data_IF_488083720128
#
_entry.id   IF_488083720128
#
_cell.length_a   1.000
_cell.length_b   1.000
_cell.length_c   1.000
_cell.angle_alpha   90.00
_cell.angle_beta   90.00
_cell.angle_gamma   90.00
#
_symmetry.space_group_name_H-M   'P 1'
#
loop_
_entity.id
_entity.type
_entity.pdbx_description
1 polymer ?
#
# COMPACT_ATOMS: atom_id res chain seq x y z
N UNK A 1 1.26 -23.75 5.88
CA UNK A 1 1.95 -23.33 7.31
C UNK A 1 3.15 -24.75 7.62
N UNK A 2 3.11 -25.32 7.65
CA UNK A 2 4.08 -26.67 7.67
C UNK A 2 5.25 -26.35 6.77
N UNK A 3 5.55 -26.21 5.49
CA UNK A 3 6.49 -25.60 4.75
C UNK A 3 7.18 -24.25 5.38
N UNK A 4 6.59 -23.72 6.37
CA UNK A 4 6.93 -22.43 6.59
C UNK A 4 7.18 -22.46 7.96
N UNK A 5 7.29 -23.57 8.38
CA UNK A 5 6.89 -22.93 10.10
C UNK A 5 8.65 -22.64 10.42
N UNK A 6 8.56 -21.66 11.16
CA UNK A 6 10.13 -21.09 11.59
C UNK A 6 10.61 -22.81 12.82
N UNK A 7 12.12 -23.18 12.98
CA UNK A 7 12.48 -23.93 13.54
C UNK A 7 12.02 -23.80 15.12
N UNK A 8 11.85 -22.60 15.76
CA UNK A 8 11.05 -22.56 16.92
C UNK A 8 9.65 -22.88 17.19
N UNK A 9 9.10 -22.59 16.49
CA UNK A 9 7.70 -23.71 16.22
C UNK A 9 7.56 -24.80 16.07
N UNK A 10 8.53 -25.51 15.41
CA UNK A 10 8.46 -27.39 15.19
C UNK A 10 9.33 -27.40 16.88
N UNK A 11 9.96 -27.07 17.32
CA UNK A 11 10.38 -27.42 18.40
C UNK A 11 9.71 -27.28 19.48
N UNK A 12 8.75 -26.54 19.43
CA UNK A 12 7.58 -25.97 20.62
C UNK A 12 6.39 -27.06 20.52
N UNK A 13 5.92 -27.15 19.05
CA UNK A 13 4.89 -28.29 18.51
C UNK A 13 5.59 -30.11 19.09
N UNK A 14 6.84 -30.27 18.86
CA UNK A 14 7.55 -31.41 19.31
C UNK A 14 7.79 -31.51 20.77
N UNK A 15 8.25 -30.08 21.62
CA UNK A 15 7.92 -30.65 23.28
C UNK A 15 7.02 -30.84 23.58
N UNK A 16 6.14 -31.29 23.40
CA UNK A 16 5.30 -31.38 24.27
C UNK A 16 3.83 -32.60 23.42
N UNK A 17 3.18 -33.94 23.90
CA UNK A 17 2.20 -34.63 22.99
C UNK A 17 1.23 -33.63 22.73
N UNK A 18 0.63 -32.94 24.07
CA UNK A 18 -0.75 -32.06 23.40
C UNK A 18 -0.41 -30.91 21.90
N UNK A 19 0.86 -30.11 22.51
CA UNK A 19 0.92 -29.27 20.69
C UNK A 19 0.97 -29.98 19.88
N UNK A 20 1.69 -31.32 19.96
CA UNK A 20 1.45 -32.14 18.61
C UNK A 20 0.24 -32.13 18.12
N UNK A 21 -0.70 -32.46 19.24
CA UNK A 21 -2.14 -32.97 19.11
C UNK A 21 -3.10 -31.95 18.42
N UNK A 22 -3.13 -30.50 19.52
CA UNK A 22 -3.03 -29.45 18.59
C UNK A 22 -3.11 -28.93 17.51
N UNK A 23 -1.55 -29.33 17.19
CA UNK A 23 -1.05 -28.72 15.92
C UNK A 23 -1.69 -29.49 14.42
N UNK A 24 -1.91 -30.89 14.93
CA UNK A 24 -2.61 -31.71 13.73
C UNK A 24 -3.90 -32.02 13.74
N UNK A 25 -4.93 -31.17 14.86
CA UNK A 25 -6.05 -31.10 14.19
C UNK A 25 -6.28 -29.31 13.90
N UNK A 26 -5.40 -28.99 14.09
CA UNK A 26 -5.10 -27.41 13.54
C UNK A 26 -4.98 -27.03 11.99
N UNK A 27 -4.51 -28.39 11.61
CA UNK A 27 -3.59 -28.54 10.18
C UNK A 27 -4.73 -29.40 9.45
N UNK A 28 -5.61 -29.94 10.16
CA UNK A 28 -7.09 -30.54 9.55
C UNK A 28 -8.25 -29.45 9.63
N UNK A 29 -8.39 -28.59 9.85
CA UNK A 29 -9.21 -27.63 9.74
C UNK A 29 -8.48 -26.25 8.63
N UNK A 30 -7.31 -26.11 8.73
CA UNK A 30 -6.62 -25.53 7.39
C UNK A 30 -7.56 -25.84 6.23
N UNK A 31 -7.58 -24.27 5.64
CA UNK A 31 -8.42 -24.42 4.19
C UNK A 31 -9.63 -24.76 4.02
N UNK A 32 -10.39 -25.07 5.42
CA UNK A 32 -11.95 -25.71 5.22
C UNK A 32 -12.85 -23.90 5.42
N UNK A 33 -13.72 -23.73 5.03
CA UNK A 33 -14.70 -22.74 4.27
C UNK A 33 -14.91 -22.40 6.09
N UNK A 34 -14.62 -21.35 6.83
CA UNK A 34 -15.50 -20.97 8.08
C UNK A 34 -16.51 -20.25 8.19
N UNK A 35 -16.19 -19.27 7.39
CA UNK A 35 -18.27 -17.99 7.02
C UNK A 35 -17.95 -17.30 5.62
N UNK A 36 -19.42 -16.94 5.27
CA UNK A 36 -19.00 -16.57 4.60
C UNK A 36 -18.98 -14.66 4.82
N UNK A 37 -18.64 -13.93 3.49
CA UNK A 37 -18.23 -12.78 4.00
C UNK A 37 -18.75 -11.42 2.56
N UNK A 38 -19.16 -10.55 2.95
CA UNK A 38 -19.46 -9.59 2.07
C UNK A 38 -18.61 -8.76 1.62
N UNK A 39 -18.29 -8.07 0.30
CA UNK A 39 -17.53 -7.41 -0.31
C UNK A 39 -17.75 -6.26 0.09
N UNK A 40 -17.06 -5.37 0.90
CA UNK A 40 -17.32 -4.03 1.18
C UNK A 40 -18.04 -3.14 0.34
N UNK A 41 -17.50 -3.19 -1.23
CA UNK A 41 -17.75 -2.24 -2.07
C UNK A 41 -17.30 -2.67 -3.76
N UNK A 42 -17.76 -4.00 -3.43
CA UNK A 42 -18.36 -4.57 -5.12
C UNK A 42 -19.81 -4.60 -5.49
N UNK A 43 -20.05 -4.45 -6.50
CA UNK A 43 -21.25 -5.06 -6.91
C UNK A 43 -21.24 -6.03 -7.64
N UNK A 44 -21.96 -7.17 -8.08
CA UNK A 44 -22.38 -8.07 -9.13
C UNK A 44 -23.04 -7.85 -9.84
N UNK A 45 -22.91 -7.24 -11.60
CA UNK A 45 -23.82 -7.46 -12.43
C UNK A 45 -23.64 -8.55 -13.46
N UNK A 46 -25.32 -8.93 -13.91
CA UNK A 46 -25.58 -10.10 -14.25
C UNK A 46 -25.97 -9.55 -15.56
N UNK A 47 -26.43 -10.73 -16.71
CA UNK A 47 -27.12 -10.16 -18.03
C UNK A 47 -28.94 -10.34 -17.93
N UNK A 48 -29.34 -11.41 -17.10
CA UNK A 48 -30.58 -11.64 -16.62
C UNK A 48 -30.62 -11.39 -14.74
N UNK A 49 -31.90 -11.93 -14.30
CA UNK A 49 -32.20 -12.02 -12.71
C UNK A 49 -31.53 -12.80 -12.50
N UNK A 50 -30.42 -12.22 -11.63
CA UNK A 50 -29.35 -13.12 -10.82
C UNK A 50 -29.83 -14.71 -10.15
N UNK A 51 -30.82 -14.12 -9.79
CA UNK A 51 -31.06 -15.90 -9.33
C UNK A 51 -31.31 -17.21 -10.07
N UNK A 52 -31.75 -16.77 -12.00
CA UNK A 52 -31.69 -17.54 -12.39
C UNK A 52 -30.14 -17.98 -13.30
N UNK A 53 -29.12 -17.33 -12.86
CA UNK A 53 -27.80 -17.63 -12.60
C UNK A 53 -26.97 -18.24 -11.51
N UNK A 54 -27.38 -18.03 -10.07
CA UNK A 54 -26.51 -18.31 -9.31
C UNK A 54 -27.72 -18.21 -7.93
N UNK A 55 -27.30 -18.77 -6.91
CA UNK A 55 -27.81 -19.01 -5.79
C UNK A 55 -27.44 -17.65 -4.89
N UNK A 56 -28.65 -17.17 -4.08
CA UNK A 56 -28.46 -15.90 -3.70
C UNK A 56 -28.84 -16.24 -2.16
N UNK A 57 -27.70 -15.51 -0.74
CA UNK A 57 -28.25 -15.36 0.15
C UNK A 57 -28.48 -14.04 0.99
N UNK A 58 -29.16 -13.89 1.57
CA UNK A 58 -29.14 -11.92 2.36
C UNK A 58 -28.34 -12.27 3.32
N UNK A 59 -27.50 -11.48 3.52
CA UNK A 59 -26.69 -10.96 4.39
C UNK A 59 -26.69 -10.22 5.84
N UNK A 60 -26.89 -10.80 6.93
CA UNK A 60 -26.92 -9.95 7.95
C UNK A 60 -26.10 -8.98 8.35
N UNK A 61 -26.09 -8.38 9.29
CA UNK A 61 -27.26 -7.10 9.28
C UNK A 61 -28.66 -6.68 8.24
N UNK A 62 -27.31 -6.21 7.26
CA UNK A 62 -27.83 -5.25 6.13
C UNK A 62 -29.06 -6.10 4.86
N UNK A 63 -29.43 -6.98 5.51
CA UNK A 63 -30.32 -7.40 4.42
C UNK A 63 -30.06 -7.36 3.10
N UNK A 64 -28.57 -7.48 2.54
CA UNK A 64 -27.90 -7.46 1.22
C UNK A 64 -27.95 -8.51 0.48
N UNK A 65 -28.74 -8.48 -1.10
CA UNK A 65 -28.64 -9.81 -2.07
C UNK A 65 -27.31 -9.98 -2.40
N UNK A 66 -27.16 -10.80 -1.61
CA UNK A 66 -25.40 -11.46 -2.21
C UNK A 66 -24.99 -12.86 -2.81
N UNK A 67 -23.99 -12.65 -3.94
CA UNK A 67 -24.10 -14.13 -4.69
C UNK A 67 -23.30 -15.15 -3.83
N UNK A 68 -23.93 -16.41 -3.93
CA UNK A 68 -22.91 -17.40 -2.89
C UNK A 68 -21.97 -18.44 -3.69
N UNK A 69 -21.25 -17.96 -5.04
CA UNK A 69 -20.44 -18.03 -5.39
C UNK A 69 -19.27 -17.43 -4.73
N UNK A 70 -17.71 -17.86 -4.74
CA UNK A 70 -16.95 -16.88 -4.94
C UNK A 70 -16.17 -16.06 -6.21
N UNK A 71 -15.62 -15.06 -6.19
CA UNK A 71 -15.00 -14.57 -7.07
C UNK A 71 -14.78 -15.13 -8.72
N UNK A 72 -14.27 -16.09 -7.98
CA UNK A 72 -13.14 -17.32 -9.93
C UNK A 72 -14.91 -18.14 -10.24
N UNK A 73 -15.91 -18.36 -9.69
CA UNK A 73 -16.77 -18.71 -10.13
C UNK A 73 -17.70 -18.45 -10.51
N UNK A 74 -18.22 -16.82 -9.50
CA UNK A 74 -18.67 -15.86 -10.64
C UNK A 74 -18.51 -15.62 -11.85
N UNK A 75 -17.04 -15.27 -12.37
CA UNK A 75 -16.53 -14.97 -14.04
C UNK A 75 -16.66 -16.20 -14.24
N UNK A 76 -16.44 -17.35 -14.24
CA UNK A 76 -16.62 -18.43 -15.04
C UNK A 76 -18.35 -18.47 -15.67
N UNK A 77 -19.14 -18.10 -14.47
CA UNK A 77 -20.51 -18.01 -14.72
C UNK A 77 -20.98 -17.48 -16.22
N UNK A 78 -19.97 -15.96 -16.10
CA UNK A 78 -20.25 -15.08 -16.43
C UNK A 78 -20.67 -13.26 -16.39
N UNK A 79 -20.79 -13.06 -14.85
CA UNK A 79 -21.05 -12.49 -13.95
C UNK A 79 -20.03 -11.63 -14.30
N UNK A 80 -20.30 -10.01 -14.06
CA UNK A 80 -18.94 -9.31 -13.81
C UNK A 80 -19.13 -8.38 -12.79
N UNK A 81 -17.98 -8.36 -11.68
CA UNK A 81 -17.83 -8.09 -10.45
C UNK A 81 -17.10 -6.61 -10.67
N UNK A 82 -17.57 -5.22 -10.69
CA UNK A 82 -17.10 -4.36 -10.63
C UNK A 82 -16.73 -3.56 -8.98
N UNK A 83 -15.51 -2.82 -8.50
CA UNK A 83 -15.50 -2.49 -7.33
C UNK A 83 -15.72 -1.21 -7.51
N UNK A 84 -16.36 -0.57 -6.72
CA UNK A 84 -16.76 0.56 -6.09
C UNK A 84 -16.26 1.30 -5.16
N UNK A 85 -14.56 1.44 -5.22
CA UNK A 85 -13.75 1.52 -4.08
C UNK A 85 -12.98 3.37 -3.70
N UNK A 86 -13.79 3.92 -3.08
CA UNK A 86 -13.15 5.35 -2.60
C UNK A 86 -12.42 5.43 -1.64
N UNK A 87 -11.65 6.26 -2.02
CA UNK A 87 -10.48 7.13 -0.54
C UNK A 87 -11.32 8.04 -0.01
N UNK A 88 -11.28 8.04 1.46
CA UNK A 88 -11.26 8.77 2.38
C UNK A 88 -10.50 10.08 2.10
N UNK A 89 -9.41 9.52 2.11
CA UNK A 89 -8.22 10.33 2.09
C UNK A 89 -8.15 12.01 0.68
N UNK A 90 -9.28 11.80 -0.24
CA UNK A 90 -9.05 12.82 -1.33
C UNK A 90 -10.08 13.46 -0.34
N UNK A 91 -11.08 13.24 0.61
CA UNK A 91 -12.02 13.78 1.07
C UNK A 91 -11.21 14.59 2.14
N UNK A 92 -10.56 14.08 2.81
CA UNK A 92 -9.34 14.40 4.00
C UNK A 92 -8.63 15.86 3.21
N UNK A 93 -8.25 15.49 2.21
CA UNK A 93 -7.39 16.90 1.09
C UNK A 93 -8.43 17.82 0.73
N UNK A 94 -9.43 17.66 0.51
CA UNK A 94 -10.63 18.67 -0.04
C UNK A 94 -11.06 19.29 1.37
N UNK A 95 -10.87 18.96 2.48
CA UNK A 95 -11.45 19.33 3.69
C UNK A 95 -10.51 20.24 4.11
N UNK A 96 -9.26 19.61 3.82
CA UNK A 96 -7.90 20.65 4.47
C UNK A 96 -7.50 22.22 3.71
N UNK A 97 -8.02 21.58 2.39
CA UNK A 97 -7.94 22.86 1.48
C UNK A 97 -8.81 23.93 1.70
N UNK A 98 -10.67 23.26 2.09
CA UNK A 98 -11.30 24.63 2.64
C UNK A 98 -11.08 25.54 3.58
N UNK A 99 -10.69 24.41 5.08
CA UNK A 99 -9.80 25.25 5.85
C UNK A 99 -8.70 26.23 5.82
N UNK A 100 -8.02 25.74 4.32
CA UNK A 100 -6.76 26.49 4.21
C UNK A 100 -7.43 27.84 3.68
N UNK A 101 -8.11 28.12 2.95
CA UNK A 101 -9.55 28.87 2.35
C UNK A 101 -9.64 29.72 3.38
N UNK A 102 -10.39 29.24 3.92
CA UNK A 102 -11.39 29.78 5.03
C UNK A 102 -10.42 30.43 6.02
N UNK A 103 -9.28 30.15 6.49
CA UNK A 103 -8.34 30.65 7.53
C UNK A 103 -7.53 31.94 7.27
N UNK A 104 -7.06 31.47 5.50
CA UNK A 104 -5.58 32.48 5.00
C UNK A 104 -6.38 32.64 3.44
N UNK A 105 -7.46 32.96 3.08
CA UNK A 105 -8.14 33.17 2.15
C UNK A 105 -7.60 33.47 0.62
N UNK A 106 -7.22 32.48 0.46
CA UNK A 106 -6.21 32.21 -0.44
C UNK A 106 -6.84 29.91 -1.06
N UNK A 107 -7.04 30.05 -2.43
CA UNK A 107 -7.23 28.45 -3.08
C UNK A 107 -6.15 28.18 -3.18
N UNK A 108 -5.50 26.93 -2.63
CA UNK A 108 -4.16 26.27 -2.91
C UNK A 108 -4.74 25.11 -4.31
N UNK A 109 -4.00 24.83 -5.31
CA UNK A 109 -4.01 24.33 -5.69
C UNK A 109 -3.18 22.59 -5.95
N UNK A 110 -4.29 22.25 -4.97
CA UNK A 110 -2.91 20.96 -5.04
C UNK A 110 -2.33 19.78 -5.73
N UNK A 111 -2.76 20.42 -6.90
CA UNK A 111 -2.26 19.42 -8.57
C UNK A 111 -0.79 20.36 -8.39
N UNK A 112 -0.54 21.71 -8.11
CA UNK A 112 1.22 22.41 -8.74
C UNK A 112 1.88 22.58 -7.22
N UNK A 113 1.78 21.70 -6.37
CA UNK A 113 2.49 21.54 -5.07
C UNK A 113 4.17 21.33 -5.88
N UNK A 114 5.33 21.87 -5.31
CA UNK A 114 6.33 21.19 -5.69
C UNK A 114 6.19 19.55 -5.14
N UNK A 115 7.21 19.01 -6.26
CA UNK A 115 7.62 17.46 -5.65
C UNK A 115 9.06 17.30 -5.44
N UNK A 116 9.31 18.51 -4.94
CA UNK A 116 11.13 18.53 -4.38
C UNK A 116 11.19 19.14 -2.81
N UNK A 117 9.91 19.18 -2.64
CA UNK A 117 10.09 20.00 -1.06
C UNK A 117 10.93 19.52 -0.43
N UNK A 118 11.97 19.99 0.27
CA UNK A 118 13.12 19.58 1.14
C UNK A 118 11.91 19.32 2.61
N UNK A 119 11.09 20.14 3.15
CA UNK A 119 10.69 20.10 4.47
C UNK A 119 9.41 18.82 4.52
N UNK A 120 8.79 18.58 3.59
CA UNK A 120 7.74 17.58 3.42
C UNK A 120 8.78 16.62 3.42
N UNK A 121 9.92 16.37 2.81
CA UNK A 121 10.63 14.94 2.84
C UNK A 121 11.25 14.89 4.36
N UNK A 122 11.64 15.84 4.83
CA UNK A 122 12.20 15.96 6.41
C UNK A 122 11.45 15.08 7.29
N UNK A 123 9.45 15.56 6.77
CA UNK A 123 8.36 15.13 7.82
C UNK A 123 8.34 13.21 7.50
N UNK A 124 8.52 12.99 6.14
CA UNK A 124 8.94 11.81 6.20
C UNK A 124 10.02 10.90 6.75
N UNK A 125 11.45 11.63 6.81
CA UNK A 125 12.38 11.30 7.09
C UNK A 125 12.36 11.31 9.03
N UNK A 126 11.72 11.89 9.35
CA UNK A 126 11.80 11.98 11.25
C UNK A 126 10.33 10.82 11.43
N UNK A 127 9.56 10.29 10.66
CA UNK A 127 8.85 9.33 10.74
C UNK A 127 7.54 10.24 11.39
N UNK A 128 7.18 11.39 10.88
CA UNK A 128 6.18 12.05 11.60
C UNK A 128 4.60 11.70 10.48
N UNK A 129 4.66 10.52 10.04
CA UNK A 129 3.42 10.44 8.96
C UNK A 129 2.57 9.40 9.60
N UNK A 130 1.75 10.06 10.71
CA UNK A 130 0.59 9.25 11.52
C UNK A 130 -0.28 10.60 10.61
N UNK A 131 -1.54 10.22 10.17
CA UNK A 131 -2.20 10.22 9.04
C UNK A 131 -1.78 10.41 7.90
N UNK A 132 -0.70 10.54 7.55
CA UNK A 132 -0.35 10.17 5.96
C UNK A 132 -0.31 9.19 5.06
N UNK A 133 -1.08 9.78 4.29
CA UNK A 133 -1.69 8.55 3.38
C UNK A 133 -0.93 7.49 2.71
N UNK A 134 -0.72 6.09 3.14
CA UNK A 134 -0.26 5.06 2.99
C UNK A 134 1.27 4.66 4.00
N UNK A 135 1.66 5.64 4.77
CA UNK A 135 2.92 5.97 5.31
C UNK A 135 2.61 6.04 6.79
N UNK A 136 2.06 5.41 7.40
CA UNK A 136 1.33 5.82 8.93
C UNK A 136 1.78 4.66 9.54
N UNK A 137 1.82 3.91 9.31
CA UNK A 137 2.10 2.38 10.12
C UNK A 137 3.32 2.14 10.86
N UNK A 138 3.64 1.64 11.79
CA UNK A 138 4.79 2.11 12.84
C UNK A 138 5.93 1.46 12.12
N UNK A 139 5.92 0.21 11.61
CA UNK A 139 6.70 -0.38 10.88
C UNK A 139 7.29 0.16 9.41
N UNK A 140 6.60 1.15 8.35
CA UNK A 140 6.43 2.04 7.66
C UNK A 140 7.56 3.15 8.15
N UNK A 141 6.95 3.75 9.33
CA UNK A 141 8.09 4.93 9.73
C UNK A 141 9.26 4.32 10.07
N UNK A 142 9.34 3.49 10.92
CA UNK A 142 10.35 2.49 11.54
C UNK A 142 11.51 2.94 9.99
N UNK A 143 11.15 2.33 8.87
CA UNK A 143 12.01 2.21 7.67
C UNK A 143 12.57 3.47 6.92
N UNK A 144 11.19 4.36 7.18
CA UNK A 144 11.43 5.95 6.78
C UNK A 144 12.42 6.41 7.37
N UNK A 145 12.56 6.91 8.82
CA UNK A 145 13.69 7.21 9.15
C UNK A 145 15.26 6.59 9.02
N UNK A 146 15.29 5.14 8.69
CA UNK A 146 16.11 4.92 7.70
C UNK A 146 16.61 4.70 6.36
N UNK A 147 15.46 5.07 5.69
CA UNK A 147 15.92 5.55 4.28
C UNK A 147 16.08 7.38 3.96
N UNK A 148 15.47 7.57 4.72
CA UNK A 148 15.37 9.40 4.70
C UNK A 148 14.74 9.21 3.30
N UNK A 149 14.09 9.79 2.84
CA UNK A 149 13.21 9.79 1.29
C UNK A 149 13.91 11.20 0.87
N UNK A 150 14.42 11.36 0.05
CA UNK A 150 14.32 12.99 -0.72
C UNK A 150 14.36 13.38 -1.97
N UNK A 151 13.47 12.18 -2.88
CA UNK A 151 12.81 12.06 -3.37
C UNK A 151 11.32 11.03 -3.95
N UNK A 152 10.49 11.54 -5.03
CA UNK A 152 9.65 10.88 -4.97
C UNK A 152 9.51 9.61 -5.49
N UNK A 153 10.47 8.98 -6.13
CA UNK A 153 10.94 7.89 -6.26
C UNK A 153 11.15 7.00 -5.29
N UNK A 154 12.18 7.21 -4.11
CA UNK A 154 11.95 6.70 -3.12
C UNK A 154 10.36 6.64 -2.35
N UNK A 155 9.84 7.26 -2.50
CA UNK A 155 8.02 6.92 -1.76
C UNK A 155 7.44 6.14 -2.60
N UNK A 156 7.65 6.11 -3.96
CA UNK A 156 7.12 5.04 -4.87
C UNK A 156 7.72 3.16 -4.72
N UNK A 157 9.03 3.45 -4.49
CA UNK A 157 9.42 2.18 -4.14
C UNK A 157 8.96 1.90 -2.74
N UNK A 158 8.82 2.16 -2.13
CA UNK A 158 8.45 2.26 -0.15
C UNK A 158 7.23 1.62 -0.20
N UNK A 159 6.16 1.90 -1.41
CA UNK A 159 5.03 1.91 -1.26
C UNK A 159 4.76 0.61 -1.75
N UNK A 160 5.91 0.50 -3.17
CA UNK A 160 5.71 -0.93 -3.76
C UNK A 160 6.14 -2.59 -2.74
N UNK A 161 7.85 -1.73 -2.00
CA UNK A 161 8.25 -3.26 -1.14
C UNK A 161 7.48 -3.29 0.57
N UNK A 162 6.95 -2.41 0.72
CA UNK A 162 6.58 -2.28 2.33
C UNK A 162 4.91 -3.21 1.83
N UNK A 163 5.35 -4.74 1.50
CA UNK A 163 4.55 -5.60 1.61
C UNK A 163 4.72 -6.91 2.01
N UNK A 164 3.64 -7.98 2.47
CA UNK A 164 4.42 -8.99 2.35
C UNK A 164 5.00 -9.45 1.20
N UNK A 165 6.18 -10.52 1.22
CA UNK A 165 7.15 -10.77 0.87
C UNK A 165 8.13 -10.13 -0.04
N UNK A 166 7.80 -8.72 -0.49
CA UNK A 166 9.33 -8.42 -0.73
C UNK A 166 9.53 -7.36 0.37
N UNK A 167 8.77 -7.18 1.58
CA UNK A 167 9.32 -6.43 2.70
C UNK A 167 11.00 -6.83 3.29
N UNK A 168 11.33 -7.82 2.63
CA UNK A 168 12.86 -8.22 2.78
C UNK A 168 13.62 -7.93 2.36
N UNK A 169 13.12 -7.08 0.84
CA UNK A 169 14.30 -6.15 0.28
C UNK A 169 14.81 -5.03 1.17
N UNK A 170 13.36 -4.27 1.61
CA UNK A 170 13.88 -2.88 2.39
C UNK A 170 15.15 -2.67 2.99
N UNK A 171 16.06 -3.25 3.77
CA UNK A 171 16.83 -3.11 4.09
C UNK A 171 18.10 -2.84 2.84
N UNK A 172 18.07 -3.64 1.95
CA UNK A 172 18.99 -3.76 0.85
C UNK A 172 18.79 -2.27 0.06
N UNK A 173 17.44 -1.99 -0.25
CA UNK A 173 17.35 -1.14 -0.61
C UNK A 173 17.66 0.13 0.09
N UNK A 174 17.65 0.58 1.28
CA UNK A 174 18.03 1.45 2.28
C UNK A 174 19.75 1.63 2.13
N UNK A 175 20.24 0.85 2.34
CA UNK A 175 21.52 0.50 1.95
C UNK A 175 22.46 0.98 1.32
N UNK A 176 21.67 0.43 -0.24
CA UNK A 176 22.06 0.62 -1.03
C UNK A 176 21.96 2.32 -1.49
N UNK A 177 20.97 3.47 -1.36
CA UNK A 177 20.25 4.23 -1.31
C UNK A 177 21.86 5.34 -0.17
N UNK A 178 22.01 5.08 0.65
CA UNK A 178 22.40 5.33 1.41
C UNK A 178 24.25 5.08 1.41
N UNK A 179 24.48 4.56 0.26
CA UNK A 179 26.04 4.39 -0.20
C UNK A 179 26.64 3.00 1.03
N UNK A 180 25.86 2.48 1.87
CA UNK A 180 26.42 1.38 2.73
C UNK A 180 26.96 -0.03 2.11
N UNK A 181 26.22 -0.25 0.52
CA UNK A 181 26.40 -1.33 -0.14
C UNK A 181 26.53 -0.39 -1.41
N UNK A 182 26.90 -0.98 -2.08
CA UNK A 182 27.36 -0.43 -3.60
C UNK A 182 26.13 -1.38 -4.31
N UNK A 183 25.53 -0.14 -5.36
CA UNK A 183 24.68 0.09 -6.34
C UNK A 183 24.66 -1.96 -7.00
N UNK A 184 24.69 -2.52 -7.84
CA UNK A 184 24.85 -3.53 -8.48
C UNK A 184 23.43 -3.54 -9.40
N UNK A 185 23.67 -2.79 -10.70
CA UNK A 185 22.73 -2.94 -11.85
C UNK A 185 23.01 -4.17 -12.86
N UNK A 186 24.17 -4.92 -12.41
CA UNK A 186 24.14 -6.70 -12.93
C UNK A 186 24.69 -6.79 -14.21
N UNK A 187 24.35 -5.62 -15.26
CA UNK A 187 24.85 -4.94 -16.68
C UNK A 187 24.84 -3.41 -17.11
N UNK A 188 25.28 -2.51 -17.79
CA UNK A 188 25.76 -1.38 -17.94
C UNK A 188 24.06 -1.02 -18.91
N UNK A 189 24.09 -1.83 -19.61
CA UNK A 189 22.64 -2.06 -20.45
C UNK A 189 21.17 -1.81 -19.38
N UNK A 190 21.40 -2.55 -18.49
CA UNK A 190 20.61 -2.34 -17.11
C UNK A 190 20.45 -1.07 -16.12
N UNK A 191 21.15 -0.24 -16.24
CA UNK A 191 21.57 0.82 -15.28
C UNK A 191 20.18 1.93 -15.48
N UNK A 192 19.90 2.29 -17.03
CA UNK A 192 18.95 3.35 -16.82
C UNK A 192 17.73 2.66 -16.35
N UNK A 193 17.40 1.14 -15.81
CA UNK A 193 16.19 0.88 -15.62
C UNK A 193 16.17 0.43 -14.14
N UNK A 194 17.21 0.30 -13.19
CA UNK A 194 17.32 -0.27 -11.89
C UNK A 194 18.15 0.85 -11.25
N UNK A 195 18.87 1.89 -11.66
CA UNK A 195 19.23 3.12 -10.86
C UNK A 195 18.47 3.55 -10.37
N UNK A 196 17.54 4.32 -10.55
CA UNK A 196 16.12 4.63 -9.45
C UNK A 196 15.70 3.82 -8.43
N UNK A 197 15.70 2.43 -8.53
CA UNK A 197 15.64 1.68 -7.35
C UNK A 197 16.91 1.11 -6.95
N UNK A 198 17.99 1.74 -7.06
CA UNK A 198 19.34 1.48 -6.72
C UNK A 198 19.81 -0.05 -6.69
N UNK A 199 19.36 -0.28 -7.80
CA UNK A 199 20.26 -2.20 -8.16
C UNK A 199 19.05 -3.10 -7.61
N UNK A 200 17.82 -2.67 -6.92
CA UNK A 200 16.43 -3.32 -6.32
C UNK A 200 15.46 -3.44 -8.00
N UNK A 201 15.30 -4.94 -7.95
CA UNK A 201 14.00 -4.83 -9.39
C UNK A 201 12.79 -4.98 -7.91
N UNK A 202 11.94 -3.50 -8.15
CA UNK A 202 11.00 -3.33 -7.34
C UNK A 202 9.48 -3.68 -8.36
N UNK A 203 9.59 -3.53 -9.83
CA UNK A 203 7.84 -3.00 -10.15
C UNK A 203 8.76 -4.08 -11.64
N UNK A 204 6.82 -4.45 -12.11
CA UNK A 204 6.54 -5.54 -13.17
C UNK A 204 6.85 -4.89 -14.51
N UNK A 205 7.35 -3.96 -14.45
CA UNK A 205 7.80 -2.18 -15.81
C UNK A 205 9.25 -2.69 -15.71
N UNK A 206 9.98 -3.26 -15.03
CA UNK A 206 11.48 -3.37 -14.62
C UNK A 206 11.50 -4.95 -15.13
N UNK A 207 10.44 -5.39 -14.93
CA UNK A 207 10.90 -7.40 -15.12
C UNK A 207 10.49 -6.95 -16.92
N UNK A 208 9.85 -6.55 -17.58
CA UNK A 208 9.42 -6.45 -18.93
C UNK A 208 10.58 -5.68 -19.53
N UNK A 209 11.60 -4.88 -19.20
CA UNK A 209 12.08 -4.28 -19.54
C UNK A 209 13.73 -4.94 -19.61
N UNK A 210 13.36 -5.78 -18.61
CA UNK A 210 15.15 -6.69 -18.32
C UNK A 210 14.96 -7.63 -19.37
N UNK A 211 13.17 -8.48 -19.84
CA UNK A 211 12.99 -9.08 -20.81
C UNK A 211 13.48 -8.38 -21.86
N UNK A 212 13.31 -7.50 -22.69
CA UNK A 212 13.21 -6.89 -23.68
C UNK A 212 14.70 -6.55 -24.28
N UNK A 213 15.03 -6.19 -22.91
CA UNK A 213 16.59 -5.44 -23.39
C UNK A 213 17.25 -6.73 -23.92
N UNK A 214 17.15 -7.80 -22.65
CA UNK A 214 18.25 -9.17 -22.58
C UNK A 214 17.94 -9.84 -23.64
N UNK A 215 16.59 -10.37 -23.40
CA UNK A 215 16.39 -11.52 -24.45
C UNK A 215 15.59 -10.59 -25.81
N UNK A 216 15.65 -9.50 -26.49
CA UNK A 216 15.21 -8.87 -27.32
C UNK A 216 13.61 -9.33 -27.25
N UNK A 217 12.79 -9.41 -26.43
CA UNK A 217 11.03 -9.72 -26.69
C UNK A 217 10.53 -8.22 -26.94
N UNK A 218 9.34 -8.70 -27.71
CA UNK A 218 8.61 -7.88 -27.76
C UNK A 218 7.79 -7.72 -27.07
N UNK A 219 7.22 -6.18 -26.65
CA UNK A 219 6.46 -6.04 -25.18
C UNK A 219 5.13 -7.05 -24.86
N UNK A 220 4.61 -7.51 -25.78
CA UNK A 220 3.90 -8.72 -25.68
C UNK A 220 4.51 -9.92 -25.30
N UNK A 221 5.45 -10.23 -25.79
CA UNK A 221 6.31 -11.51 -25.21
C UNK A 221 6.80 -11.30 -23.40
N UNK A 222 7.66 -9.61 -23.40
CA UNK A 222 7.75 -9.22 -22.40
C UNK A 222 6.64 -9.72 -21.12
N UNK A 223 5.43 -9.12 -21.50
CA UNK A 223 4.42 -9.07 -20.44
C UNK A 223 3.94 -10.60 -20.07
N UNK A 224 3.68 -11.71 -21.76
CA UNK A 224 3.80 -12.55 -21.40
C UNK A 224 4.71 -13.45 -20.47
N UNK A 225 5.88 -13.32 -20.16
CA UNK A 225 6.75 -13.66 -19.38
C UNK A 225 6.62 -13.24 -18.11
N UNK A 226 5.96 -11.64 -17.94
CA UNK A 226 5.76 -11.56 -16.34
C UNK A 226 4.83 -12.26 -15.86
N UNK A 227 3.95 -12.24 -16.51
CA UNK A 227 2.24 -13.26 -16.21
C UNK A 227 2.88 -14.99 -16.09
N UNK A 228 3.77 -15.37 -16.61
CA UNK A 228 4.38 -17.05 -16.66
C UNK A 228 4.65 -16.21 -15.53
N UNK A 229 5.59 -15.70 -14.61
CA UNK A 229 6.19 -15.71 -13.43
C UNK A 229 5.47 -15.42 -12.41
N UNK A 230 4.54 -14.53 -12.46
CA UNK A 230 4.32 -14.15 -11.44
C UNK A 230 2.85 -15.09 -10.96
N UNK A 231 2.12 -15.78 -12.19
CA UNK A 231 1.72 -17.58 -11.16
C UNK A 231 2.28 -18.21 -10.96
N UNK A 232 3.51 -18.20 -11.29
CA UNK A 232 4.83 -19.61 -10.68
C UNK A 232 4.43 -20.94 -11.19
N UNK A 233 4.03 -21.09 -12.43
CA UNK A 233 3.13 -22.33 -13.03
C UNK A 233 4.17 -23.30 -13.43
N UNK A 234 4.69 -24.27 -12.94
CA UNK A 234 6.01 -25.03 -12.74
C UNK A 234 6.75 -24.83 -14.33
N UNK A 235 5.34 -26.09 -15.05
CA UNK A 235 5.51 -26.27 -16.31
C UNK A 235 5.91 -24.96 -17.57
N UNK A 236 5.52 -23.92 -17.36
CA UNK A 236 5.68 -22.76 -18.33
C UNK A 236 7.11 -22.01 -17.19
N UNK A 237 7.34 -22.26 -16.71
CA UNK A 237 8.34 -21.78 -15.86
C UNK A 237 9.55 -22.59 -16.58
N UNK A 238 9.15 -23.95 -16.50
CA UNK A 238 10.48 -24.94 -17.32
C UNK A 238 10.94 -24.79 -18.34
N UNK A 239 9.49 -24.21 -19.58
CA UNK A 239 9.93 -23.65 -20.88
C UNK A 239 11.01 -22.30 -20.90
N UNK A 240 10.39 -21.08 -20.10
CA UNK A 240 10.79 -20.10 -20.22
C UNK A 240 11.83 -19.91 -20.25
N UNK A 241 12.62 -20.73 -18.85
CA UNK A 241 14.11 -20.01 -18.26
C UNK A 241 15.09 -20.63 -19.52
N UNK A 242 15.10 -22.03 -20.12
CA UNK A 242 15.76 -22.22 -21.08
C UNK A 242 15.85 -21.06 -22.30
N UNK A 243 14.41 -20.66 -23.20
CA UNK A 243 14.07 -19.64 -23.99
C UNK A 243 14.95 -18.48 -23.48
N UNK A 244 14.63 -17.52 -22.47
CA UNK A 244 15.01 -16.75 -22.36
C UNK A 244 17.01 -17.03 -22.17
N UNK A 245 17.75 -17.77 -21.54
CA UNK A 245 18.65 -18.15 -21.78
C UNK A 245 19.25 -17.94 -23.28
N UNK A 246 18.68 -19.12 -24.34
CA UNK A 246 19.07 -18.81 -25.13
C UNK A 246 18.96 -17.12 -26.25
N UNK A 247 18.11 -16.89 -25.95
CA UNK A 247 17.83 -15.22 -26.32
C UNK A 247 18.77 -13.90 -26.00
N UNK A 248 19.24 -14.81 -24.01
CA UNK A 248 20.29 -13.59 -24.07
C UNK A 248 21.38 -13.82 -24.46
N UNK A 249 21.57 -15.44 -24.41
CA UNK A 249 22.90 -15.52 -25.09
C UNK A 249 23.55 -14.86 -26.50
N UNK A 250 22.23 -15.46 -27.36
CA UNK A 250 22.43 -14.81 -28.96
C UNK A 250 22.38 -13.42 -29.03
N UNK A 251 22.57 -12.69 -27.92
CA UNK A 251 22.67 -11.00 -27.77
C UNK A 251 23.97 -10.41 -27.25
N UNK A 252 25.31 -11.85 -26.65
CA UNK A 252 26.13 -11.50 -26.61
C UNK A 252 26.38 -11.16 -25.55
N UNK A 253 25.46 -11.48 -24.05
CA UNK A 253 25.52 -11.42 -22.95
C UNK A 253 25.48 -12.54 -21.96
N UNK A 254 26.93 -12.79 -21.00
CA UNK A 254 27.37 -13.59 -20.46
C UNK A 254 26.63 -14.14 -19.53
N UNK A 255 26.70 -15.72 -19.86
CA UNK A 255 25.99 -16.76 -19.07
C UNK A 255 25.87 -16.34 -17.45
N UNK A 256 27.20 -15.98 -16.91
CA UNK A 256 27.00 -15.88 -15.32
C UNK A 256 25.99 -14.58 -14.93
N UNK A 257 26.27 -13.37 -16.01
CA UNK A 257 25.21 -12.50 -15.69
C UNK A 257 23.80 -12.73 -16.06
N UNK A 258 23.48 -14.07 -16.56
CA UNK A 258 22.12 -13.93 -17.42
C UNK A 258 21.21 -15.13 -15.90
N UNK A 259 22.47 -15.72 -15.48
CA UNK A 259 22.21 -16.36 -14.50
C UNK A 259 21.74 -15.92 -12.88
N UNK A 260 22.45 -14.77 -12.72
CA UNK A 260 22.34 -14.08 -11.93
C UNK A 260 21.14 -12.90 -11.85
N UNK A 261 20.77 -12.50 -12.76
CA UNK A 261 19.58 -11.52 -12.94
C UNK A 261 18.55 -12.31 -12.94
N UNK A 262 18.27 -14.00 -13.72
CA UNK A 262 17.27 -14.69 -13.45
C UNK A 262 17.02 -15.16 -11.94
N UNK A 263 18.23 -15.48 -11.22
CA UNK A 263 18.02 -15.70 -9.87
C UNK A 263 17.27 -14.57 -8.82
N UNK A 264 17.77 -12.89 -9.47
CA UNK A 264 17.29 -11.82 -8.87
C UNK A 264 15.45 -11.78 -9.05
N UNK A 265 15.94 -12.03 -10.49
CA UNK A 265 14.15 -11.49 -10.64
C UNK A 265 13.13 -13.17 -10.50
N UNK A 266 13.67 -13.96 -9.94
CA UNK A 266 12.29 -15.06 -9.95
C UNK A 266 11.89 -15.08 -8.37
N UNK A 267 12.52 -14.65 -7.27
CA UNK A 267 11.93 -14.03 -5.94
C UNK A 267 10.55 -12.74 -6.32
N UNK A 268 11.00 -11.81 -7.15
CA UNK A 268 10.25 -11.02 -7.53
C UNK A 268 8.98 -11.21 -8.56
N UNK A 269 8.95 -11.92 -8.94
CA UNK A 269 7.75 -12.81 -10.56
C UNK A 269 6.47 -12.69 -9.61
N UNK A 270 6.58 -13.15 -8.51
CA UNK A 270 5.27 -13.19 -7.79
C UNK A 270 5.02 -12.13 -6.50
N UNK A 271 5.74 -11.21 -6.56
CA UNK A 271 5.51 -9.88 -5.64
C UNK A 271 5.82 -8.47 -6.13
N UNK A 272 6.12 -8.39 -7.48
CA UNK A 272 6.69 -7.63 -8.74
C UNK A 272 5.59 -6.62 -8.29
N UNK A 273 5.54 -5.01 -8.07
CA UNK A 273 4.20 -4.25 -8.11
C UNK A 273 3.87 -3.65 -9.36
N UNK A 274 2.71 -2.66 -9.90
CA UNK A 274 2.67 -2.04 -10.72
C UNK A 274 3.22 -0.81 -10.73
N UNK A 275 4.02 -0.27 -11.27
CA UNK A 275 4.75 1.34 -10.83
C UNK A 275 3.85 2.39 -11.10
N UNK A 276 2.69 2.47 -11.86
CA UNK A 276 1.76 3.35 -12.53
C UNK A 276 1.14 3.27 -11.19
N UNK A 277 0.68 1.85 -10.44
CA UNK A 277 0.04 2.16 -9.19
C UNK A 277 0.45 2.97 -8.07
N UNK A 278 1.86 2.03 -7.97
CA UNK A 278 2.63 2.78 -6.91
C UNK A 278 2.86 4.25 -6.47
N UNK A 279 3.12 5.02 -8.02
CA UNK A 279 2.98 6.11 -8.09
C UNK A 279 1.97 7.12 -7.98
N UNK A 280 1.05 6.64 -8.13
CA UNK A 280 -0.37 7.12 -8.16
C UNK A 280 -0.74 7.31 -6.56
N UNK A 281 -0.57 6.61 -5.64
CA UNK A 281 -0.70 6.31 -4.57
C UNK A 281 0.05 7.17 -3.53
N UNK A 282 1.66 7.38 -3.97
CA UNK A 282 2.90 7.91 -3.01
C UNK A 282 2.61 9.49 -4.05
N UNK A 283 2.03 9.78 -4.88
CA UNK A 283 1.56 11.36 -5.17
C UNK A 283 0.65 11.51 -4.25
N UNK A 284 -0.37 10.48 -3.74
CA UNK A 284 -1.55 11.07 -2.68
C UNK A 284 -1.02 10.78 -1.39
N UNK A 285 -0.08 10.45 -1.30
CA UNK A 285 0.83 10.30 0.01
C UNK A 285 1.77 11.58 0.22
N UNK A 286 2.40 11.97 -0.80
CA UNK A 286 3.10 12.87 -0.66
C UNK A 286 2.23 14.45 -0.62
N UNK A 287 0.80 14.78 -1.42
CA UNK A 287 0.12 15.36 -1.05
C UNK A 287 -0.28 15.61 0.14
N UNK A 288 -0.62 14.55 0.55
CA UNK A 288 -1.03 15.28 2.28
C UNK A 288 -0.05 14.94 2.91
N UNK A 289 1.62 14.91 3.33
CA UNK A 289 2.30 15.29 3.87
C UNK A 289 2.89 16.57 3.70
N UNK A 290 2.62 16.65 2.13
CA UNK A 290 2.76 18.34 1.99
C UNK A 290 1.78 19.24 3.13
N UNK A 291 0.15 18.88 3.23
CA UNK A 291 -0.57 19.41 3.63
C UNK A 291 -0.35 19.89 5.31
N UNK A 292 0.16 18.53 5.63
CA UNK A 292 0.50 18.36 6.70
C UNK A 292 1.60 19.11 7.73
N UNK A 293 2.61 19.29 6.61
CA UNK A 293 3.88 20.05 6.81
C UNK A 293 3.71 21.49 7.07
N UNK A 294 3.07 22.27 5.75
CA UNK A 294 2.85 23.72 5.48
C UNK A 294 1.54 24.04 6.04
N UNK A 295 0.42 23.55 6.37
CA UNK A 295 -0.88 23.62 6.79
C UNK A 295 -1.13 22.25 7.76
N UNK A 296 -0.23 22.23 8.72
CA UNK A 296 -0.10 21.79 9.61
C UNK A 296 -1.81 21.77 10.76
N UNK A 297 -2.19 22.60 11.35
CA UNK A 297 -3.00 22.62 11.64
C UNK A 297 -4.79 22.48 11.56
N UNK A 298 -4.60 22.90 9.90
CA UNK A 298 -5.71 22.49 9.53
C UNK A 298 -5.75 21.00 8.40
N UNK A 299 -4.66 20.69 8.17
CA UNK A 299 -4.59 19.10 7.79
C UNK A 299 -5.34 18.05 9.03
N UNK A 300 -4.75 18.29 10.12
CA UNK A 300 -4.30 17.67 11.85
C UNK A 300 -6.41 17.99 12.44
N UNK A 301 -6.69 19.25 12.19
CA UNK A 301 -7.97 19.59 12.21
C UNK A 301 -8.89 18.73 11.21
N UNK A 302 -8.96 18.43 9.99
CA UNK A 302 -9.38 17.90 9.01
C UNK A 302 -9.17 16.04 9.08
N UNK A 303 -8.53 15.85 9.57
CA UNK A 303 -7.79 14.39 9.87
C UNK A 303 -8.98 13.67 10.85
N UNK A 304 -9.16 14.66 12.11
CA UNK A 304 -9.61 14.10 13.68
C UNK A 304 -11.13 14.35 13.14
N UNK A 305 -11.50 15.18 12.08
CA UNK A 305 -12.75 15.15 11.50
C UNK A 305 -13.56 14.54 10.90
N UNK A 306 -12.66 13.79 9.77
CA UNK A 306 -13.01 12.78 9.04
C UNK A 306 -12.78 11.09 10.07
N UNK A 307 -12.53 11.12 10.81
CA UNK A 307 -12.36 10.27 11.99
C UNK A 307 -13.24 10.41 13.84
N UNK A 308 -13.96 11.38 13.42
CA UNK A 308 -14.42 11.85 14.82
C UNK A 308 -15.71 11.41 15.62
N UNK A 309 -15.96 10.25 14.74
CA UNK A 309 -16.29 8.91 15.49
C UNK A 309 -15.70 7.84 16.66
N UNK A 310 -14.30 8.04 16.17
CA UNK A 310 -13.16 6.96 16.54
C UNK A 310 -12.33 7.13 17.49
N UNK A 311 -12.93 7.39 18.96
CA UNK A 311 -12.08 8.19 19.53
C UNK A 311 -10.54 7.59 19.78
N UNK A 312 -10.55 6.19 20.17
CA UNK A 312 -8.80 5.72 19.90
C UNK A 312 -8.11 6.45 19.18
N UNK A 313 -8.40 6.86 17.27
CA UNK A 313 -7.79 7.51 16.50
C UNK A 313 -7.95 8.49 16.52
N UNK A 314 -8.75 9.57 17.04
CA UNK A 314 -8.66 11.04 17.81
C UNK A 314 -7.18 11.07 18.27
N UNK A 315 -7.23 10.06 19.50
CA UNK A 315 -6.61 9.80 20.83
C UNK A 315 -4.98 10.15 20.22
N UNK A 316 -4.52 9.03 18.84
CA UNK A 316 -3.43 9.07 18.15
C UNK A 316 -2.86 10.83 17.34
N UNK A 317 -4.22 11.20 16.84
CA UNK A 317 -3.94 12.11 16.36
C UNK A 317 -3.65 13.26 17.32
N UNK A 318 -4.37 13.37 19.03
CA UNK A 318 -3.66 14.62 18.95
C UNK A 318 -2.58 14.31 19.66
N UNK A 319 -1.92 12.89 19.76
CA UNK A 319 -0.71 12.79 20.19
C UNK A 319 0.20 13.48 18.97
N UNK A 320 0.05 13.06 17.88
CA UNK A 320 0.84 13.49 16.63
C UNK A 320 0.27 14.97 16.78
N UNK A 321 -0.43 15.58 16.82
CA UNK A 321 -0.51 17.16 17.00
C UNK A 321 0.57 17.76 18.07
N UNK A 322 0.50 17.37 18.74
CA UNK A 322 1.13 17.53 20.06
C UNK A 322 2.85 17.64 19.65
N UNK A 323 3.24 16.03 18.97
CA UNK A 323 5.03 16.20 18.15
C UNK A 323 4.97 17.15 17.66
N UNK A 324 4.27 17.78 16.95
CA UNK A 324 3.78 18.72 15.44
C UNK A 324 3.94 20.23 16.38
N UNK A 325 3.66 20.63 17.51
CA UNK A 325 3.68 21.60 18.20
C UNK A 325 2.45 22.14 18.04
N UNK A 326 1.22 21.21 17.67
CA UNK A 326 -0.12 21.69 17.48
C UNK A 326 -0.90 21.99 18.58
N UNK A 327 -1.27 23.26 18.83
CA UNK A 327 -2.30 23.31 20.07
C UNK A 327 -3.69 22.92 19.84
N UNK A 328 -4.06 21.47 20.42
CA UNK A 328 -5.50 21.67 20.36
C UNK A 328 -6.08 21.82 21.82
N UNK A 329 -7.03 22.96 21.71
CA UNK A 329 -7.55 23.56 22.82
C UNK A 329 -9.33 22.47 22.90
N UNK A 330 -9.57 22.80 24.43
CA UNK A 330 -10.92 21.69 25.08
C UNK A 330 -12.08 22.25 24.13
N UNK A 331 -13.00 21.63 23.80
CA UNK A 331 -14.48 22.18 23.65
C UNK A 331 -14.97 22.84 24.45
N UNK A 332 -15.44 23.83 23.42
CA UNK A 332 -16.20 24.94 23.86
C UNK A 332 -17.46 25.53 23.41
N UNK A 333 -18.69 25.88 24.13
CA UNK A 333 -20.01 25.91 23.32
C UNK A 333 -19.87 27.28 22.27
N UNK A 334 -18.55 28.42 22.97
CA UNK A 334 -18.81 29.39 21.88
C UNK A 334 -17.67 29.53 21.01
N UNK A 335 -17.12 28.83 20.77
CA UNK A 335 -15.73 28.77 19.74
C UNK A 335 -15.69 27.62 19.08
N UNK A 336 -16.17 26.54 19.35
CA UNK A 336 -16.08 24.67 18.60
C UNK A 336 -17.15 24.74 17.53
N UNK A 337 -17.11 24.51 16.35
CA UNK A 337 -17.99 23.90 15.56
C UNK A 337 -18.31 22.46 15.96
N UNK A 338 -19.07 22.13 15.06
CA UNK A 338 -19.30 20.54 15.39
C UNK A 338 -18.28 19.72 14.97
N UNK A 339 -17.50 20.20 13.79
CA UNK A 339 -16.37 19.22 13.64
C UNK A 339 -15.12 20.24 13.96
N UNK A 340 -13.81 19.69 13.96
CA UNK A 340 -12.11 20.25 14.27
C UNK A 340 -12.79 21.46 13.38
N UNK A 341 -11.89 22.49 13.59
CA UNK A 341 -11.72 23.70 13.22
C UNK A 341 -10.54 24.19 13.69
N UNK A 342 -10.00 25.62 13.21
CA UNK A 342 -8.95 26.11 13.50
C UNK A 342 -8.87 27.18 13.62
N UNK A 343 -8.51 28.10 14.95
CA UNK A 343 -8.67 29.47 14.99
C UNK A 343 -7.53 30.74 14.81
N UNK A 344 -7.75 31.75 14.78
CA UNK A 344 -7.04 32.64 14.19
C UNK A 344 -5.52 32.65 15.29
N UNK A 345 -5.43 31.86 15.83
CA UNK A 345 -4.01 31.48 16.62
C UNK A 345 -3.34 29.86 16.13
N UNK A 346 -3.66 29.80 14.63
CA UNK A 346 -3.28 27.89 14.19
C UNK A 346 -3.54 27.18 15.82
N UNK A 347 -4.54 27.53 16.15
CA UNK A 347 -4.85 26.36 17.71
C UNK A 347 -5.75 25.33 16.95
N UNK A 348 -6.12 23.70 16.53
CA UNK A 348 -7.29 23.28 16.57
C UNK A 348 -8.23 23.80 18.06
N UNK A 349 -9.63 23.81 17.55
CA UNK A 349 -10.48 23.92 18.45
C UNK A 349 -10.95 22.32 18.42
N UNK A 350 -11.34 21.41 19.48
CA UNK A 350 -12.10 20.55 19.49
C UNK A 350 -13.05 20.31 19.10
N UNK A 351 -13.75 19.70 17.82
CA UNK A 351 -14.79 20.03 17.41
C UNK A 351 -16.41 19.05 18.38
N UNK A 352 -17.72 19.66 18.41
CA UNK A 352 -18.52 19.16 19.73
C UNK A 352 -18.86 17.92 19.36
N UNK A 353 -18.97 17.88 18.10
CA UNK A 353 -19.73 16.25 17.59
C UNK A 353 -18.27 14.57 18.38
N UNK A 354 -17.10 15.12 18.70
CA UNK A 354 -16.42 14.64 18.89
C UNK A 354 -16.35 14.15 20.45
N UNK A 355 -17.59 14.47 21.17
CA UNK A 355 -18.02 14.42 22.59
C UNK A 355 -18.73 13.15 22.66
N UNK A 356 -18.44 12.32 23.55
CA UNK A 356 -18.84 11.04 23.77
C UNK A 356 -20.78 11.74 23.94
N UNK A 357 -21.47 10.81 22.78
CA UNK A 357 -22.99 11.00 23.04
C UNK A 357 -23.29 12.37 22.83
N UNK A 358 -22.49 12.73 21.88
CA UNK A 358 -22.84 14.31 21.16
C UNK A 358 -22.48 14.42 19.78
N UNK A 359 -23.79 14.23 19.16
CA UNK A 359 -24.24 13.77 17.93
C UNK A 359 -23.62 14.96 16.86
N UNK A 360 -23.23 15.13 15.48
CA UNK A 360 -23.87 15.79 14.67
C UNK A 360 -24.71 16.40 14.39
N UNK A 361 -25.77 16.17 14.89
CA UNK A 361 -27.37 16.39 14.90
C UNK A 361 -27.79 17.21 15.93
N UNK A 362 -26.66 16.90 17.14
CA UNK A 362 -27.35 18.00 18.09
C UNK A 362 -27.04 19.09 18.32
N UNK A 363 -25.91 19.12 17.37
CA UNK A 363 -24.92 20.57 17.15
C UNK A 363 -25.18 21.23 16.36
#
# INVERSE_FOLDING_TARGET
>A
IKDYSPEPLKALIESRAIYKELWDYSSQLENLARQTGVHAAAVVIAPVEMYKLAPIFRATPTDTPVVMYDKHYAEDIGLLKMDFLGLITLSLIQDTLALIKKNHGFDLDIGKIPLDDSETFGLFSKGLTVGVFQFESPGMRKYLCELKPDCIEDLIAMNALYRPGPIGEIPRFINCKNGIEPIDCYHEDLEPILKETYGVIVYQEQVMKLAQILGGYSLGGADNIRRIMAKKIPEKMAKLEPEFFEKCLSRGYDKAIIQKIWEAVLPFCGYAFNKSHAAAYSYVAYQTAYLKTHYGPEYMAAAMSAEISKVDRIVVLLQESKKLNIKTLPPCINRSEARFSVDKNSCILFGLAGIKNVGLEVV
#
